data_IF_149344716603
#
_entry.id   IF_149344716603
#
_cell.length_a   1.000
_cell.length_b   1.000
_cell.length_c   1.000
_cell.angle_alpha   90.00
_cell.angle_beta   90.00
_cell.angle_gamma   90.00
#
_symmetry.space_group_name_H-M   'P 1'
#
loop_
_entity.id
_entity.type
_entity.pdbx_description
1 polymer ?
#
# COMPACT_ATOMS: atom_id res chain seq x y z
N UNK A 1 -13.37 0.74 -43.62
CA UNK A 1 -12.59 1.58 -42.80
C UNK A 1 -13.28 1.92 -41.15
N UNK A 2 -14.12 0.85 -40.68
CA UNK A 2 -14.62 1.32 -39.27
C UNK A 2 -13.74 0.10 -38.17
N UNK A 3 -13.23 -1.02 -38.48
CA UNK A 3 -11.94 -1.60 -38.10
C UNK A 3 -10.42 -0.56 -37.52
N UNK A 4 -10.33 0.40 -38.27
CA UNK A 4 -8.98 1.31 -37.33
C UNK A 4 -9.47 2.22 -36.65
N UNK A 5 -10.71 2.71 -36.48
CA UNK A 5 -10.79 3.83 -35.49
C UNK A 5 -10.89 2.80 -34.02
N UNK A 6 -11.53 1.79 -34.35
CA UNK A 6 -11.75 0.56 -32.99
C UNK A 6 -10.17 1.20 -32.37
N UNK A 7 -9.07 0.54 -32.73
CA UNK A 7 -8.16 0.20 -32.29
C UNK A 7 -7.50 1.07 -32.31
N UNK A 8 -7.62 2.46 -32.61
CA UNK A 8 -6.96 3.71 -32.49
C UNK A 8 -7.90 3.69 -31.14
N UNK A 9 -8.75 4.35 -30.73
CA UNK A 9 -9.65 4.29 -29.66
C UNK A 9 -9.38 3.24 -28.27
N UNK A 10 -8.58 2.46 -28.73
CA UNK A 10 -8.67 1.04 -27.54
C UNK A 10 -7.40 1.63 -27.77
N UNK A 11 -6.33 2.27 -28.39
CA UNK A 11 -4.89 2.50 -27.99
C UNK A 11 -4.69 3.68 -26.87
N UNK A 12 -6.11 4.58 -26.97
CA UNK A 12 -5.89 5.93 -26.51
C UNK A 12 -6.57 5.33 -25.08
N UNK A 13 -7.39 4.64 -24.91
CA UNK A 13 -7.36 4.04 -23.79
C UNK A 13 -6.49 3.62 -22.47
N UNK A 14 -5.31 2.52 -23.10
CA UNK A 14 -4.62 2.46 -22.48
C UNK A 14 -3.05 3.48 -22.62
N UNK A 15 -3.48 4.41 -23.18
CA UNK A 15 -2.52 5.56 -22.85
C UNK A 15 -2.41 6.60 -21.67
N UNK A 16 -3.73 6.80 -21.29
CA UNK A 16 -4.16 7.53 -19.99
C UNK A 16 -4.23 6.59 -18.60
N UNK A 17 -3.62 5.77 -18.68
CA UNK A 17 -3.25 5.39 -17.58
C UNK A 17 -2.70 6.47 -16.60
N UNK A 18 -3.07 7.06 -16.08
CA UNK A 18 -2.75 8.32 -15.71
C UNK A 18 -2.23 8.01 -14.16
N UNK A 19 -0.73 8.53 -14.36
CA UNK A 19 0.48 8.35 -13.26
C UNK A 19 -0.20 9.57 -12.39
N UNK A 20 -1.36 9.31 -11.28
CA UNK A 20 -1.59 10.10 -10.51
C UNK A 20 -0.45 10.31 -9.70
N UNK A 21 0.43 11.33 -9.44
CA UNK A 21 1.19 11.49 -8.64
C UNK A 21 0.48 12.54 -7.91
N UNK A 22 0.12 12.30 -6.63
CA UNK A 22 -0.25 13.03 -5.51
C UNK A 22 0.72 13.62 -4.99
N UNK A 23 1.07 15.11 -5.46
CA UNK A 23 1.78 16.12 -4.19
C UNK A 23 1.63 16.55 -3.19
N UNK A 24 1.37 15.18 -2.32
CA UNK A 24 1.12 15.95 -0.96
C UNK A 24 1.42 16.93 -0.59
N UNK A 25 0.36 18.17 -0.25
CA UNK A 25 1.23 19.33 0.44
C UNK A 25 2.13 19.47 1.08
N UNK A 26 2.57 20.71 1.04
CA UNK A 26 3.85 21.60 1.69
C UNK A 26 3.08 22.33 3.20
N UNK A 27 3.12 21.02 4.35
CA UNK A 27 3.11 22.29 5.67
C UNK A 27 3.75 20.69 6.88
N UNK A 28 4.75 21.47 6.92
CA UNK A 28 5.17 21.28 8.46
C UNK A 28 6.37 20.20 8.96
N UNK A 29 7.40 19.81 8.56
CA UNK A 29 7.97 19.10 9.56
C UNK A 29 8.53 17.82 9.80
N UNK A 30 7.78 17.17 8.78
CA UNK A 30 8.42 15.61 8.18
C UNK A 30 8.15 15.82 6.39
N UNK A 31 9.34 15.19 6.28
CA UNK A 31 9.87 15.30 4.96
C UNK A 31 8.92 15.35 3.50
N UNK A 32 9.51 14.87 2.31
CA UNK A 32 8.65 14.62 1.78
C UNK A 32 8.13 13.04 1.01
N UNK A 33 6.81 13.24 1.03
CA UNK A 33 5.97 12.47 0.56
C UNK A 33 6.12 11.68 -0.53
N UNK A 34 5.93 10.60 -1.16
CA UNK A 34 5.50 10.08 -2.63
C UNK A 34 5.07 8.97 -2.47
N UNK A 35 3.66 8.77 -3.58
CA UNK A 35 2.48 7.85 -3.56
C UNK A 35 2.39 7.23 -4.20
N UNK A 36 2.41 6.12 -4.84
CA UNK A 36 2.04 5.68 -6.18
C UNK A 36 1.12 4.43 -6.42
N UNK A 37 -0.26 4.44 -7.13
CA UNK A 37 -1.51 3.41 -7.28
C UNK A 37 -0.57 2.30 -8.77
N UNK A 38 -0.21 1.26 -8.35
CA UNK A 38 0.36 0.32 -9.47
C UNK A 38 -1.39 -0.33 -10.42
N UNK A 39 -1.92 -0.74 -9.03
CA UNK A 39 -3.44 -1.25 -9.80
C UNK A 39 -4.51 -1.05 -9.08
N UNK A 40 -5.39 0.30 -9.68
CA UNK A 40 -6.26 0.60 -9.37
C UNK A 40 -7.73 -0.32 -9.10
N UNK A 41 -7.81 -1.31 -10.07
CA UNK A 41 -8.47 -2.20 -9.76
C UNK A 41 -8.61 -2.89 -8.68
N UNK A 42 -7.48 -3.32 -8.25
CA UNK A 42 -7.16 -4.36 -7.30
C UNK A 42 -7.35 -3.52 -5.79
N UNK A 43 -6.98 -2.22 -5.91
CA UNK A 43 -6.76 -1.06 -4.78
C UNK A 43 -8.17 -1.01 -3.81
N UNK A 44 -8.98 -0.92 -5.37
CA UNK A 44 -10.80 -0.66 -5.26
C UNK A 44 -11.25 -1.83 -4.22
N UNK A 45 -10.57 -3.23 -4.82
CA UNK A 45 -11.00 -4.30 -4.13
C UNK A 45 -10.72 -4.22 -2.71
N UNK A 46 -9.73 -3.90 -2.31
CA UNK A 46 -9.01 -4.39 -0.48
C UNK A 46 -10.19 -3.55 0.35
N UNK A 47 -11.04 -4.47 0.81
CA UNK A 47 -11.97 -4.35 2.34
C UNK A 47 -10.99 -4.72 4.03
N UNK A 48 -9.67 -5.46 3.86
CA UNK A 48 -9.07 -6.11 5.02
C UNK A 48 -7.68 -5.86 4.20
N UNK A 49 -7.18 -5.07 5.14
CA UNK A 49 -5.54 -4.74 5.36
C UNK A 49 -4.75 -5.37 6.08
N UNK A 50 -4.26 -6.45 6.35
CA UNK A 50 -3.25 -6.73 7.21
C UNK A 50 -1.38 -6.23 7.14
N UNK A 51 -1.32 -5.79 8.02
CA UNK A 51 -0.10 -5.60 8.47
C UNK A 51 1.17 -6.68 8.79
N UNK A 52 1.73 -6.96 7.73
CA UNK A 52 3.02 -7.38 8.03
C UNK A 52 4.32 -7.14 8.95
N UNK A 53 4.84 -8.10 8.83
CA UNK A 53 6.40 -7.67 9.52
C UNK A 53 7.33 -7.13 8.91
N UNK A 54 8.59 -6.27 9.70
CA UNK A 54 8.98 -4.95 9.46
C UNK A 54 10.20 -5.74 8.73
N UNK A 55 11.03 -4.67 7.64
CA UNK A 55 11.94 -5.02 7.17
C UNK A 55 13.04 -4.14 7.60
N UNK A 56 14.15 -3.79 8.54
CA UNK A 56 15.25 -2.58 8.15
C UNK A 56 16.28 -3.12 7.79
N UNK A 57 16.47 -2.09 6.92
CA UNK A 57 18.21 -2.37 6.19
C UNK A 57 18.52 -1.09 6.30
N UNK A 58 19.15 -0.77 7.27
CA UNK A 58 20.70 -0.49 7.91
C UNK A 58 21.91 -0.70 8.54
N UNK A 59 22.50 0.16 8.95
CA UNK A 59 23.84 -0.30 9.90
C UNK A 59 23.26 -0.32 11.31
N UNK A 60 23.33 -1.76 12.08
CA UNK A 60 22.75 -1.87 13.37
C UNK A 60 23.93 -1.32 14.40
N UNK A 61 25.04 -0.50 13.89
CA UNK A 61 25.72 0.37 14.67
C UNK A 61 25.04 1.65 15.08
N UNK A 62 24.37 2.06 14.27
CA UNK A 62 23.50 3.46 14.61
C UNK A 62 22.10 3.15 15.43
N UNK A 63 21.75 1.82 16.01
CA UNK A 63 20.68 1.65 16.50
C UNK A 63 19.70 1.35 15.32
N UNK A 64 19.27 0.18 15.59
CA UNK A 64 18.05 -0.75 14.72
C UNK A 64 16.90 -0.03 15.42
N UNK A 65 15.55 0.68 15.05
CA UNK A 65 14.38 0.55 15.53
C UNK A 65 14.09 -0.67 16.04
N UNK A 66 13.33 -0.54 17.04
CA UNK A 66 12.65 -1.93 17.64
C UNK A 66 11.84 -2.75 16.75
N UNK A 67 12.09 -3.45 16.05
CA UNK A 67 11.65 -3.92 14.46
C UNK A 67 10.51 -4.66 14.94
N UNK A 68 10.31 -5.46 16.26
CA UNK A 68 9.58 -6.23 16.29
C UNK A 68 8.30 -5.74 16.60
N UNK A 69 8.14 -4.16 17.44
CA UNK A 69 7.00 -3.39 17.76
C UNK A 69 6.98 -2.65 16.55
N UNK A 70 7.12 -2.53 15.42
CA UNK A 70 6.86 -1.53 14.44
C UNK A 70 5.56 -1.73 13.66
N UNK A 71 5.39 -3.17 13.56
CA UNK A 71 4.01 -3.81 12.85
C UNK A 71 2.70 -3.66 14.19
N UNK A 72 3.09 -3.01 15.66
CA UNK A 72 2.28 -2.95 16.52
C UNK A 72 2.19 -1.74 16.80
N UNK A 73 3.26 -0.54 15.99
CA UNK A 73 3.32 0.70 16.09
C UNK A 73 2.27 1.48 14.60
N UNK A 74 2.01 0.63 13.54
CA UNK A 74 1.67 0.60 12.63
C UNK A 74 -0.06 1.07 12.74
N UNK A 75 0.00 -0.53 13.74
CA UNK A 75 -1.49 -0.36 14.25
C UNK A 75 -2.45 0.38 14.28
N UNK A 76 -1.32 1.60 15.34
CA UNK A 76 -1.83 2.74 15.86
C UNK A 76 -1.88 3.89 14.81
N UNK A 77 -1.56 3.64 13.89
CA UNK A 77 -1.23 4.42 12.63
C UNK A 77 -3.30 4.39 12.09
N UNK A 78 -4.05 3.53 11.90
CA UNK A 78 -5.35 2.79 11.71
C UNK A 78 -6.26 3.81 12.25
N UNK A 79 -5.51 4.41 13.24
CA UNK A 79 -6.76 5.13 14.02
C UNK A 79 -7.41 6.37 13.20
N UNK A 80 -6.80 7.04 11.70
CA UNK A 80 -7.12 7.81 11.08
C UNK A 80 -8.52 7.54 10.61
N UNK A 81 -8.65 6.35 10.29
CA UNK A 81 -9.44 5.63 9.18
C UNK A 81 -10.76 5.83 10.48
N UNK A 82 -11.56 6.76 10.93
CA UNK A 82 -12.62 7.37 11.52
C UNK A 82 -14.03 6.33 11.05
N UNK A 83 -13.93 6.59 9.93
CA UNK A 83 -14.97 5.63 9.09
C UNK A 83 -14.97 4.32 8.88
N UNK A 84 -13.94 3.42 9.08
CA UNK A 84 -14.28 2.31 9.25
C UNK A 84 -14.08 1.84 7.73
N UNK A 85 -13.22 2.63 7.00
CA UNK A 85 -13.27 2.33 5.11
C UNK A 85 -12.89 0.71 5.26
N UNK A 86 -12.08 0.60 5.95
CA UNK A 86 -10.71 -0.73 5.98
C UNK A 86 -11.19 -1.73 7.51
N UNK A 87 -10.91 -2.71 7.35
CA UNK A 87 -10.77 -4.09 8.19
C UNK A 87 -9.25 -3.89 8.30
N UNK A 88 -8.56 -3.83 10.01
CA UNK A 88 -7.01 -4.66 9.74
C UNK A 88 -6.65 -5.37 10.40
N UNK A 89 -6.13 -5.95 10.60
CA UNK A 89 -5.36 -7.33 10.97
C UNK A 89 -4.26 -7.15 11.26
N UNK A 90 -3.53 -7.38 12.41
CA UNK A 90 -2.12 -7.32 13.31
C UNK A 90 -1.38 -8.67 12.19
N UNK A 91 -0.46 -8.19 12.64
CA UNK A 91 0.59 -9.38 12.32
C UNK A 91 0.65 -10.76 13.35
N UNK A 92 0.65 -10.48 14.39
CA UNK A 92 0.69 -11.47 15.19
C UNK A 92 -0.83 -11.87 15.67
N UNK A 93 -1.90 -11.22 14.90
CA UNK A 93 -3.45 -12.18 14.50
C UNK A 93 -3.62 -13.12 13.42
N UNK A 94 -2.98 -12.44 12.70
CA UNK A 94 -2.69 -13.35 11.34
C UNK A 94 -1.61 -14.78 11.26
N UNK A 95 -0.12 -14.34 12.15
CA UNK A 95 0.40 -14.95 12.40
C UNK A 95 -0.42 -16.45 13.31
N UNK A 96 -1.10 -16.23 14.22
CA UNK A 96 -1.96 -16.84 15.36
C UNK A 96 -3.13 -17.44 14.05
N UNK A 97 -3.47 -17.13 13.20
CA UNK A 97 -4.60 -17.49 12.54
C UNK A 97 -4.14 -18.58 11.69
N UNK A 98 -2.84 -18.23 11.40
CA UNK A 98 -2.17 -19.29 10.51
C UNK A 98 -1.25 -20.95 11.42
N UNK A 99 -1.40 -20.32 12.32
CA UNK A 99 -0.90 -20.99 14.04
C UNK A 99 -1.99 -22.54 13.79
N UNK A 100 -3.53 -21.79 13.73
CA UNK A 100 -4.61 -22.41 14.19
C UNK A 100 -4.85 -23.81 13.24
N UNK A 101 -5.16 -22.76 11.86
CA UNK A 101 -5.19 -23.22 10.64
C UNK A 101 -4.61 -24.69 9.82
N UNK A 102 -3.35 -23.93 10.14
CA UNK A 102 -1.89 -24.94 9.21
C UNK A 102 -1.13 -25.50 10.27
N UNK A 103 -0.94 -25.34 11.46
CA UNK A 103 -0.22 -25.96 12.65
C UNK A 103 1.52 -25.31 12.28
N UNK A 104 1.11 -24.23 11.41
CA UNK A 104 2.60 -23.30 11.56
C UNK A 104 2.67 -22.54 12.32
N UNK A 105 4.07 -22.32 13.14
CA UNK A 105 4.37 -21.29 14.00
C UNK A 105 5.34 -20.39 13.45
N UNK A 106 4.84 -19.42 12.57
CA UNK A 106 5.54 -18.14 11.73
C UNK A 106 6.88 -17.75 13.02
N UNK A 107 5.91 -17.23 14.33
CA UNK A 107 7.04 -16.72 14.96
C UNK A 107 8.46 -17.05 15.64
N UNK A 108 8.29 -18.37 15.16
CA UNK A 108 9.29 -19.41 15.55
C UNK A 108 10.01 -19.74 14.50
N UNK A 109 9.96 -19.27 13.34
CA UNK A 109 10.82 -19.78 12.09
C UNK A 109 11.51 -18.44 12.12
N UNK A 110 12.64 -19.05 11.41
CA UNK A 110 13.99 -18.31 10.83
C UNK A 110 13.22 -16.60 9.85
N UNK A 111 13.67 -15.93 9.68
CA UNK A 111 12.63 -14.82 9.10
C UNK A 111 12.35 -14.88 7.62
N UNK A 112 13.39 -15.45 6.66
CA UNK A 112 13.43 -15.59 5.29
C UNK A 112 12.06 -16.71 5.45
N UNK A 113 11.72 -18.09 6.54
CA UNK A 113 11.11 -18.93 6.28
C UNK A 113 9.57 -18.30 6.56
N UNK A 114 9.63 -17.54 7.29
CA UNK A 114 8.59 -16.89 8.32
C UNK A 114 7.95 -16.35 7.21
N UNK A 115 8.81 -14.89 6.28
CA UNK A 115 7.78 -14.17 5.07
C UNK A 115 7.41 -14.85 4.41
N UNK A 116 7.94 -16.25 3.58
CA UNK A 116 7.34 -16.74 2.62
C UNK A 116 6.26 -17.85 3.12
N UNK A 117 6.03 -18.15 4.34
CA UNK A 117 4.87 -19.03 5.40
C UNK A 117 3.42 -18.05 5.31
N UNK A 118 4.01 -17.00 5.85
CA UNK A 118 3.48 -15.62 5.73
C UNK A 118 2.59 -15.18 4.31
N UNK A 119 3.60 -14.97 3.38
CA UNK A 119 2.85 -14.54 2.12
C UNK A 119 2.18 -15.53 1.23
N UNK A 120 2.44 -17.18 1.69
CA UNK A 120 1.73 -18.31 1.22
C UNK A 120 0.36 -18.89 1.41
N UNK A 121 -0.31 -17.90 2.84
CA UNK A 121 -1.27 -18.20 3.76
C UNK A 121 -2.27 -16.84 3.93
N UNK A 122 -1.15 -15.64 3.70
CA UNK A 122 -2.24 -14.29 4.06
C UNK A 122 -3.41 -13.94 3.33
N UNK A 123 -3.13 -14.72 2.16
CA UNK A 123 -4.66 -14.47 1.14
C UNK A 123 -5.93 -15.09 1.35
N UNK A 124 -6.00 -15.87 2.77
CA UNK A 124 -6.52 -16.50 3.56
C UNK A 124 -8.02 -15.74 4.73
N UNK A 125 -7.08 -15.10 4.62
CA UNK A 125 -7.38 -13.54 5.81
C UNK A 125 -7.51 -11.82 5.70
N UNK A 126 -6.77 -11.74 4.33
CA UNK A 126 -6.61 -10.20 3.87
C UNK A 126 -6.95 -9.86 2.23
N UNK A 127 -7.26 -8.99 2.03
CA UNK A 127 -7.22 -8.95 0.78
C UNK A 127 -5.89 -8.65 0.14
N UNK A 128 -4.91 -7.62 0.77
CA UNK A 128 -3.98 -6.89 0.65
C UNK A 128 -3.18 -6.93 1.82
N UNK A 129 -1.82 -6.78 1.97
CA UNK A 129 -1.00 -6.52 3.21
C UNK A 129 -0.11 -5.66 2.94
N UNK A 130 0.31 -4.50 3.98
CA UNK A 130 1.58 -3.88 3.96
C UNK A 130 2.72 -4.12 4.57
N UNK A 131 4.15 -4.05 3.56
CA UNK A 131 5.38 -4.64 4.34
C UNK A 131 5.86 -2.91 4.45
N UNK A 132 6.91 -2.93 5.44
CA UNK A 132 7.03 -1.68 5.95
C UNK A 132 8.55 -2.06 5.90
N UNK A 133 8.99 -1.48 4.84
CA UNK A 133 10.89 -1.33 4.69
C UNK A 133 11.23 0.28 5.27
N UNK A 134 12.04 -0.11 6.27
CA UNK A 134 13.06 1.09 6.63
C UNK A 134 14.31 0.86 6.72
N UNK A 135 14.64 1.98 5.53
CA UNK A 135 16.13 2.15 5.12
C UNK A 135 16.93 3.33 5.55
N UNK A 136 18.22 2.71 6.39
CA UNK A 136 19.03 3.98 6.70
C UNK A 136 20.32 3.92 6.79
N UNK A 137 20.36 3.53 5.41
CA UNK A 137 21.66 3.51 4.37
C UNK A 137 22.22 4.62 4.30
N UNK A 138 23.35 5.18 3.82
CA UNK A 138 24.06 5.98 2.67
C UNK A 138 23.99 5.77 1.26
N UNK A 139 22.40 6.46 0.82
CA UNK A 139 22.04 6.57 -0.42
C UNK A 139 23.13 7.56 -0.95
N UNK A 140 23.57 7.20 -2.11
CA UNK A 140 24.44 8.67 -2.74
C UNK A 140 24.01 9.90 -2.53
N UNK A 141 22.36 9.74 -2.51
CA UNK A 141 21.96 11.49 -2.51
C UNK A 141 21.86 12.12 -1.58
N UNK A 142 21.59 11.17 -0.26
CA UNK A 142 20.82 11.85 1.28
C UNK A 142 21.46 11.43 2.34
N UNK A 143 22.99 10.64 2.80
CA UNK A 143 23.48 10.34 4.06
C UNK A 143 22.84 10.85 5.31
N UNK A 144 21.70 11.57 5.14
CA UNK A 144 21.41 12.35 6.34
C UNK A 144 20.19 11.97 6.65
N UNK A 145 18.92 11.02 5.91
CA UNK A 145 18.00 10.77 6.19
C UNK A 145 17.53 9.57 6.05
N UNK A 146 16.57 9.24 6.86
CA UNK A 146 16.04 7.84 6.99
C UNK A 146 14.73 7.84 5.87
N UNK A 147 14.47 6.84 5.19
CA UNK A 147 13.60 6.16 4.31
C UNK A 147 12.39 5.18 4.72
N UNK A 148 11.37 5.38 4.83
CA UNK A 148 10.44 4.42 5.47
C UNK A 148 9.26 4.48 4.34
N UNK A 149 9.10 3.25 3.84
CA UNK A 149 8.57 2.85 2.69
C UNK A 149 7.18 1.96 2.98
N UNK A 150 6.47 1.58 2.63
CA UNK A 150 5.21 0.93 2.85
C UNK A 150 4.50 0.49 1.18
N UNK A 151 5.08 -0.66 0.99
CA UNK A 151 4.52 -1.60 -0.19
C UNK A 151 3.07 -2.65 0.21
N UNK A 152 1.91 -1.97 -0.08
CA UNK A 152 1.06 -2.94 -0.34
C UNK A 152 0.94 -3.96 -1.31
N UNK A 153 0.35 -5.08 -1.23
CA UNK A 153 0.79 -6.04 -1.86
C UNK A 153 -0.64 -6.91 -1.77
N UNK A 154 -1.35 -7.08 -2.82
CA UNK A 154 -2.97 -7.83 -3.23
C UNK A 154 -2.40 -9.51 -2.30
N UNK A 155 -2.74 -9.85 -1.62
CA UNK A 155 -2.99 -11.08 -0.71
C UNK A 155 -2.23 -12.04 -1.61
N UNK A 156 -3.56 -11.99 -2.41
CA UNK A 156 -3.77 -13.31 -3.51
C UNK A 156 -2.78 -13.68 -4.79
N UNK A 157 -2.61 -12.54 -5.35
CA UNK A 157 -1.25 -12.75 -6.58
C UNK A 157 0.05 -11.60 -6.01
N UNK A 158 -0.01 -11.37 -4.79
CA UNK A 158 1.62 -11.04 -4.68
C UNK A 158 2.08 -9.97 -4.72
N UNK A 159 1.14 -9.07 -6.54
CA UNK A 159 1.38 -8.17 -6.70
C UNK A 159 1.76 -6.87 -6.20
N UNK A 160 1.94 -5.73 -5.99
CA UNK A 160 2.16 -4.73 -5.72
C UNK A 160 0.98 -3.84 -6.47
N UNK A 161 0.33 -3.48 -5.38
CA UNK A 161 -1.01 -2.12 -5.68
C UNK A 161 -1.06 -0.85 -5.64
N UNK A 162 -0.26 -0.85 -4.48
CA UNK A 162 0.19 0.86 -3.90
C UNK A 162 1.79 1.04 -3.19
N UNK A 163 2.15 1.87 -3.10
CA UNK A 163 3.60 2.42 -2.51
C UNK A 163 3.49 3.53 -1.84
N UNK A 164 3.57 3.82 -0.66
CA UNK A 164 4.11 5.40 -0.32
C UNK A 164 5.55 5.05 0.25
N UNK A 165 6.06 6.18 0.38
CA UNK A 165 7.82 7.06 0.88
C UNK A 165 7.34 7.91 1.51
N UNK A 166 8.18 7.87 2.84
CA UNK A 166 8.26 8.97 3.87
C UNK A 166 9.76 9.42 3.85
N UNK A 167 10.41 10.28 3.87
CA UNK A 167 11.46 10.83 4.09
C UNK A 167 11.73 11.49 5.37
N UNK A 168 12.52 11.36 6.63
CA UNK A 168 12.24 11.29 7.49
C UNK A 168 13.84 11.32 8.37
N UNK A 169 14.16 12.36 9.66
CA UNK A 169 15.73 12.85 10.00
C UNK A 169 16.23 11.20 10.55
N UNK A 170 17.69 11.09 9.96
CA UNK A 170 18.52 9.89 10.57
C UNK A 170 18.44 9.48 12.34
N UNK A 171 18.35 11.27 12.58
CA UNK A 171 18.15 10.87 14.17
C UNK A 171 17.09 10.49 14.91
N UNK A 172 16.03 10.21 14.13
CA UNK A 172 14.76 9.48 14.79
C UNK A 172 14.53 8.27 14.24
N UNK A 173 15.37 7.50 13.89
CA UNK A 173 15.39 5.79 13.71
C UNK A 173 14.67 5.38 15.17
N UNK A 174 15.09 5.64 16.09
CA UNK A 174 14.59 4.74 17.03
C UNK A 174 13.01 5.68 18.19
N UNK A 175 12.43 6.62 17.02
CA UNK A 175 11.52 7.27 17.85
C UNK A 175 9.90 6.82 17.38
N UNK A 176 9.80 5.84 18.35
CA UNK A 176 8.39 5.14 17.81
C UNK A 176 6.89 6.61 17.83
N UNK A 177 7.56 7.57 18.05
CA UNK A 177 5.95 8.52 17.45
C UNK A 177 6.17 8.91 16.32
N UNK A 178 7.14 8.95 16.03
CA UNK A 178 7.83 9.56 14.37
C UNK A 178 6.82 7.99 13.51
N UNK A 179 7.14 6.78 13.76
CA UNK A 179 6.45 5.91 12.91
C UNK A 179 5.06 5.85 12.78
N UNK A 180 4.41 6.11 14.17
CA UNK A 180 3.16 6.56 14.35
C UNK A 180 2.72 7.74 13.31
N UNK A 181 2.85 8.34 13.32
CA UNK A 181 2.92 9.62 12.50
C UNK A 181 2.82 9.44 10.99
N UNK A 182 3.96 8.75 10.69
CA UNK A 182 4.17 8.34 9.23
C UNK A 182 3.15 7.22 8.62
N UNK A 183 2.88 6.14 9.55
CA UNK A 183 1.88 5.21 9.41
C UNK A 183 0.96 5.92 9.62
N UNK A 184 0.21 6.89 10.14
CA UNK A 184 -1.11 8.04 10.27
C UNK A 184 -1.06 8.20 8.68
N UNK A 185 -0.08 9.26 8.33
CA UNK A 185 0.06 9.67 7.09
C UNK A 185 -0.20 8.95 5.92
N UNK A 186 0.40 7.54 5.84
CA UNK A 186 0.52 6.33 4.94
C UNK A 186 -1.38 6.18 4.62
N UNK A 187 -1.58 5.42 6.10
CA UNK A 187 -3.37 5.39 6.23
C UNK A 187 -4.10 6.57 5.82
N UNK A 188 -3.65 7.52 5.87
CA UNK A 188 -4.49 8.76 5.34
C UNK A 188 -4.47 8.58 3.49
N UNK A 189 -3.20 8.70 3.17
CA UNK A 189 -3.16 8.75 1.95
C UNK A 189 -3.72 7.77 0.91
N UNK A 190 -3.44 6.30 2.07
CA UNK A 190 -4.09 5.02 0.97
C UNK A 190 -5.50 5.04 0.95
N UNK A 191 -6.33 5.31 1.62
CA UNK A 191 -8.16 5.72 1.96
C UNK A 191 -8.09 6.60 0.78
N UNK A 192 -7.40 7.81 0.96
CA UNK A 192 -7.65 8.92 -0.55
C UNK A 192 -7.87 8.10 -2.05
N UNK A 193 -6.38 7.49 -2.01
CA UNK A 193 -6.02 6.83 -3.19
C UNK A 193 -7.53 5.85 -3.26
N UNK A 194 -7.45 4.90 -2.76
CA UNK A 194 -8.85 4.13 -2.88
C UNK A 194 -9.91 4.89 -3.31
N UNK A 195 -10.39 5.76 -2.46
CA UNK A 195 -11.44 6.52 -2.56
C UNK A 195 -11.73 7.53 -4.04
N UNK A 196 -10.41 7.78 -4.50
CA UNK A 196 -10.15 8.37 -6.00
C UNK A 196 -10.32 7.50 -6.75
N UNK A 197 -9.82 6.66 -6.84
CA UNK A 197 -9.79 5.13 -7.59
C UNK A 197 -11.26 4.70 -7.82
N UNK A 198 -12.02 4.74 -6.83
CA UNK A 198 -13.16 4.20 -6.73
C UNK A 198 -14.36 5.53 -7.79
N UNK A 199 -13.99 6.58 -7.50
CA UNK A 199 -15.00 7.73 -7.91
C UNK A 199 -14.20 7.53 -9.52
N UNK A 200 -13.47 7.89 -9.74
CA UNK A 200 -12.99 7.66 -11.13
C UNK A 200 -12.97 6.40 -12.51
N UNK A 201 -13.16 5.06 -11.22
CA UNK A 201 -13.97 4.01 -11.79
C UNK A 201 -15.99 4.22 -12.24
N UNK A 202 -16.11 5.18 -11.31
CA UNK A 202 -17.35 5.13 -11.87
C UNK A 202 -17.94 6.74 -12.68
N UNK A 203 -16.71 7.20 -13.07
CA UNK A 203 -17.07 8.32 -13.78
C UNK A 203 -16.79 7.43 -15.18
N UNK A 204 -15.88 6.53 -15.32
CA UNK A 204 -15.53 5.51 -16.53
C UNK A 204 -16.76 4.50 -16.90
N UNK A 205 -17.59 3.70 -15.46
CA UNK A 205 -18.60 3.39 -16.32
C UNK A 205 -20.08 4.13 -16.98
N UNK A 206 -19.75 5.33 -16.07
CA UNK A 206 -21.04 6.08 -16.59
C UNK A 206 -20.84 6.77 -17.80
N UNK A 207 -19.36 7.01 -17.92
CA UNK A 207 -19.08 7.51 -19.75
C UNK A 207 -19.29 6.25 -20.66
N UNK A 208 -18.84 4.78 -20.33
CA UNK A 208 -19.01 4.13 -21.55
C UNK A 208 -20.33 3.90 -21.23
N UNK A 209 -21.43 3.91 -20.41
CA UNK A 209 -23.20 3.69 -20.39
C UNK A 209 -23.39 4.77 -21.08
N UNK A 210 -23.51 5.53 -21.26
CA UNK A 210 -23.63 6.79 -22.31
C UNK A 210 -23.32 6.48 -23.80
N UNK A 211 -22.23 6.33 -24.40
CA UNK A 211 -21.82 5.42 -25.42
C UNK A 211 -22.18 4.79 -25.63
N UNK A 212 -22.77 3.69 -25.13
CA UNK A 212 -23.53 2.60 -25.82
C UNK A 212 -24.76 2.92 -26.06
N UNK A 213 -25.84 3.45 -25.03
CA UNK A 213 -27.17 4.67 -25.48
C UNK A 213 -26.93 5.25 -26.57
N UNK A 214 -25.62 5.97 -27.11
CA UNK A 214 -25.76 6.78 -28.13
C UNK A 214 -25.76 6.01 -29.30
N UNK A 215 -25.30 4.78 -29.26
CA UNK A 215 -24.88 3.84 -30.86
C UNK A 215 -26.00 3.33 -30.59
N UNK A 216 -26.91 2.80 -29.57
CA UNK A 216 -28.12 2.02 -29.67
C UNK A 216 -29.19 2.84 -30.17
N UNK A 217 -29.22 4.17 -30.13
CA UNK A 217 -30.21 5.28 -30.42
C UNK A 217 -29.70 5.21 -31.91
N UNK A 218 -28.80 5.03 -32.80
CA UNK A 218 -28.06 5.33 -34.12
C UNK A 218 -28.34 4.37 -35.05
N UNK A 219 -28.41 3.08 -34.23
CA UNK A 219 -29.00 1.69 -34.87
C UNK A 219 -30.50 1.57 -35.36
N UNK A 220 -31.15 2.50 -34.65
CA UNK A 220 -32.54 2.58 -34.97
C UNK A 220 -32.95 3.73 -36.54
#
# INVERSE_FOLDING_TARGET
>A
MKRGLQLVLMLCVFLLGTQVSFAGGLLGGTGVSDARVYDSEGLIKIQTLAIADSIYNGPTSEGEPEIDDIPEILMNGTLVDKKNVLNYISYREVCQNIKIARHIDILRLDSRKAFKEYKNNIGLYADAYVITTISNGTSMNDGTRLNVFFDVYNARTNKIVYAYRKLAPKSAVRDSLLYTEIAKDFFSDFIDAQKQAIEDKEKEDKAILKLEKEEAKKAK
#
